data_IF_320131135425
#
_entry.id   IF_320131135425
#
_cell.length_a   1.000
_cell.length_b   1.000
_cell.length_c   1.000
_cell.angle_alpha   90.00
_cell.angle_beta   90.00
_cell.angle_gamma   90.00
#
_symmetry.space_group_name_H-M   'P 1'
#
loop_
_entity.id
_entity.type
_entity.pdbx_description
1 polymer ?
#
# COMPACT_ATOMS: atom_id res chain seq x y z
N UNK A 1 45.33 0.26 10.24
CA UNK A 1 43.59 -0.39 10.50
C UNK A 1 42.51 0.08 9.65
N UNK A 2 42.21 -0.44 9.06
CA UNK A 2 40.72 -0.20 8.19
C UNK A 2 39.86 -0.80 9.29
N UNK A 3 38.50 -0.17 8.99
CA UNK A 3 37.15 -0.34 9.36
C UNK A 3 36.10 -0.56 8.21
N UNK A 4 35.44 -1.53 8.27
CA UNK A 4 34.58 -1.79 7.26
C UNK A 4 33.20 -1.70 8.26
N UNK A 5 32.01 -0.91 8.39
CA UNK A 5 30.94 -0.65 8.92
C UNK A 5 29.96 -1.75 8.44
N UNK A 6 29.55 -2.89 8.90
CA UNK A 6 28.25 -3.56 8.33
C UNK A 6 27.20 -3.01 8.07
N UNK A 7 26.33 -2.73 7.10
CA UNK A 7 25.02 -2.20 6.71
C UNK A 7 24.46 -2.43 8.38
N UNK A 8 24.11 -3.71 8.35
CA UNK A 8 22.78 -3.55 9.88
C UNK A 8 23.32 -5.01 10.46
N UNK A 9 23.03 -4.55 12.20
CA UNK A 9 23.31 -5.65 12.90
C UNK A 9 22.75 -6.91 12.55
N UNK A 10 21.40 -6.82 12.61
CA UNK A 10 20.47 -8.05 11.75
C UNK A 10 20.43 -8.20 10.90
N UNK A 11 21.16 -8.89 10.18
CA UNK A 11 21.37 -9.22 8.46
C UNK A 11 22.07 -10.53 8.33
N UNK A 12 22.02 -11.30 7.25
CA UNK A 12 22.63 -12.38 6.72
C UNK A 12 24.08 -12.03 6.04
N UNK A 13 25.25 -12.23 6.29
CA UNK A 13 26.26 -11.72 5.37
C UNK A 13 26.72 -13.54 5.23
N UNK A 14 26.49 -13.72 3.63
CA UNK A 14 26.80 -15.02 2.88
C UNK A 14 27.97 -14.50 2.08
N UNK A 15 29.16 -15.20 2.23
CA UNK A 15 30.19 -15.35 0.88
C UNK A 15 30.95 -14.18 0.90
N UNK A 16 31.19 -14.10 2.26
CA UNK A 16 32.05 -12.59 3.22
C UNK A 16 33.41 -12.90 2.02
N UNK A 17 33.87 -12.23 1.66
CA UNK A 17 35.41 -12.13 1.02
C UNK A 17 36.08 -10.61 1.18
N UNK A 18 37.13 -11.14 1.64
CA UNK A 18 38.01 -9.54 2.07
C UNK A 18 39.83 -9.51 1.54
N UNK A 19 39.32 -8.72 0.41
CA UNK A 19 41.01 -9.25 -0.30
C UNK A 19 42.28 -7.91 -0.18
N UNK A 20 42.59 -8.02 0.18
CA UNK A 20 43.64 -7.28 -0.17
C UNK A 20 45.26 -7.29 -1.74
N UNK A 21 44.65 -5.72 -2.34
CA UNK A 21 45.54 -6.50 -3.39
C UNK A 21 45.03 -7.59 -4.69
N UNK A 22 43.74 -8.06 -4.35
CA UNK A 22 43.62 -9.10 -4.89
C UNK A 22 43.71 -10.04 -4.13
N UNK A 23 44.64 -10.46 -3.17
CA UNK A 23 44.94 -12.16 -2.09
C UNK A 23 44.12 -11.33 -1.17
N UNK A 24 43.68 -13.26 -0.30
CA UNK A 24 42.56 -13.10 0.72
C UNK A 24 43.38 -12.62 2.32
N UNK A 25 42.83 -11.85 2.76
CA UNK A 25 43.74 -11.06 4.18
C UNK A 25 42.85 -11.62 5.57
N UNK A 26 43.86 -12.03 5.78
CA UNK A 26 42.78 -12.00 7.99
C UNK A 26 42.52 -10.48 8.19
N UNK A 27 40.87 -11.04 8.57
CA UNK A 27 40.20 -10.02 9.57
C UNK A 27 39.32 -10.29 10.45
N UNK A 28 38.95 -9.29 10.87
CA UNK A 28 38.71 -9.63 12.29
C UNK A 28 37.25 -9.07 12.72
N UNK A 29 35.96 -9.51 13.29
CA UNK A 29 34.82 -8.80 13.47
C UNK A 29 34.46 -8.59 14.44
N UNK A 30 34.35 -7.20 14.88
CA UNK A 30 33.90 -6.64 16.39
C UNK A 30 33.26 -5.50 15.87
N UNK A 31 32.40 -5.31 16.72
CA UNK A 31 31.23 -3.93 17.22
C UNK A 31 30.40 -3.79 15.34
N UNK A 32 30.24 -4.97 15.24
CA UNK A 32 28.97 -4.54 13.80
C UNK A 32 30.30 -4.31 12.65
N UNK A 33 31.71 -4.34 12.61
CA UNK A 33 32.58 -4.14 11.70
C UNK A 33 33.06 -5.19 11.28
N UNK A 34 33.68 -4.91 9.83
CA UNK A 34 35.03 -5.73 9.60
C UNK A 34 36.47 -5.03 9.88
N UNK A 35 37.45 -5.39 10.42
CA UNK A 35 38.56 -4.94 10.59
C UNK A 35 39.76 -5.35 9.74
N UNK A 36 40.31 -4.59 9.74
CA UNK A 36 41.47 -5.26 8.37
C UNK A 36 43.13 -4.35 8.73
N UNK A 37 43.60 -5.22 9.41
CA UNK A 37 45.30 -4.83 9.45
C UNK A 37 46.49 -5.16 8.29
N UNK A 38 46.53 -3.86 8.17
CA UNK A 38 47.59 -4.39 6.76
C UNK A 38 48.55 -2.76 7.15
N UNK A 39 50.24 -3.28 6.71
CA UNK A 39 51.33 -2.45 6.39
C UNK A 39 50.86 -2.10 4.85
N UNK A 40 51.08 -0.71 4.80
CA UNK A 40 51.54 -0.34 2.91
C UNK A 40 52.68 0.24 3.22
N UNK A 41 53.73 -0.06 2.42
CA UNK A 41 54.85 0.93 2.38
C UNK A 41 54.48 2.38 2.17
N UNK A 42 55.81 3.37 2.36
CA UNK A 42 55.18 4.77 1.96
C UNK A 42 55.05 4.72 0.20
N UNK A 43 54.24 5.28 0.19
CA UNK A 43 53.72 5.80 -1.51
C UNK A 43 53.23 4.73 -2.46
N UNK A 44 53.31 3.75 -1.64
CA UNK A 44 52.09 2.84 -1.94
C UNK A 44 50.63 2.73 -1.92
N UNK A 45 50.23 2.49 -3.23
CA UNK A 45 48.68 2.35 -2.66
C UNK A 45 48.52 0.78 -2.51
N UNK A 46 47.53 0.87 -1.72
CA UNK A 46 46.88 -0.85 -1.55
C UNK A 46 45.70 -1.06 -2.05
N UNK A 47 44.41 -2.13 -2.26
CA UNK A 47 43.19 -1.85 -2.61
C UNK A 47 42.62 -2.83 -1.70
N UNK A 48 41.52 -2.37 -0.76
CA UNK A 48 40.92 -2.92 -0.07
C UNK A 48 39.66 -3.61 -0.60
N UNK A 49 39.10 -4.63 -1.20
CA UNK A 49 38.15 -5.17 -1.89
C UNK A 49 37.09 -6.01 -0.78
N UNK A 50 36.28 -5.73 -0.32
CA UNK A 50 35.09 -6.02 0.67
C UNK A 50 33.93 -6.65 -0.71
N UNK A 51 33.45 -7.86 0.08
CA UNK A 51 32.51 -8.50 -1.15
C UNK A 51 31.55 -9.54 -0.23
N UNK A 52 30.07 -9.64 -0.17
CA UNK A 52 29.51 -10.35 0.45
C UNK A 52 27.83 -10.22 -0.17
N UNK A 53 26.86 -11.07 0.13
CA UNK A 53 25.82 -11.76 -0.25
C UNK A 53 24.64 -11.18 1.02
N UNK A 54 24.00 -10.73 0.80
CA UNK A 54 22.68 -10.40 1.77
C UNK A 54 21.43 -10.89 1.24
N UNK A 55 20.48 -10.53 2.01
CA UNK A 55 19.19 -10.71 1.99
C UNK A 55 18.43 -9.17 2.19
N UNK A 56 17.73 -8.88 1.63
CA UNK A 56 16.93 -7.54 2.10
C UNK A 56 15.51 -8.08 0.94
N UNK A 57 14.15 -7.43 1.42
CA UNK A 57 12.81 -7.17 1.31
C UNK A 57 12.29 -5.91 0.31
N UNK A 58 12.98 -4.92 1.45
CA UNK A 58 12.13 -3.46 1.06
C UNK A 58 12.81 -2.66 0.25
N UNK A 59 14.51 -2.30 1.03
CA UNK A 59 14.92 -1.46 0.42
C UNK A 59 16.30 -1.91 0.03
N UNK A 60 17.09 -1.09 -0.58
CA UNK A 60 18.88 -1.30 -0.91
C UNK A 60 19.32 0.41 -0.66
N UNK A 61 19.91 0.64 0.33
CA UNK A 61 20.38 1.82 0.75
C UNK A 61 22.36 1.90 1.16
N UNK A 62 22.96 2.89 0.33
CA UNK A 62 24.41 3.10 0.69
C UNK A 62 24.49 4.64 1.08
N UNK A 63 25.26 4.37 2.44
CA UNK A 63 25.33 5.77 2.60
C UNK A 63 26.85 6.55 2.36
N UNK A 64 27.26 7.35 2.15
CA UNK A 64 28.13 8.03 2.18
C UNK A 64 29.15 8.72 3.00
N UNK A 65 27.92 9.04 3.78
CA UNK A 65 28.74 9.13 5.45
C UNK A 65 27.56 9.62 6.18
N UNK A 66 27.70 9.73 7.33
CA UNK A 66 26.98 10.21 8.60
C UNK A 66 25.87 11.36 8.49
N UNK A 67 26.19 12.50 7.52
CA UNK A 67 25.37 13.88 7.29
C UNK A 67 26.31 13.74 6.12
N UNK A 68 26.26 15.46 5.77
CA UNK A 68 26.90 15.66 4.60
C UNK A 68 28.57 15.44 4.36
N UNK A 69 28.59 14.44 3.68
CA UNK A 69 29.79 13.49 3.16
C UNK A 69 30.36 13.90 1.92
N UNK A 70 31.63 14.29 2.35
CA UNK A 70 32.57 14.32 0.40
C UNK A 70 33.14 13.59 0.26
N UNK A 71 33.28 12.98 -1.00
CA UNK A 71 33.58 11.68 -1.80
C UNK A 71 33.84 12.10 -2.59
N UNK A 72 35.33 11.82 -3.08
CA UNK A 72 36.07 11.97 -4.33
C UNK A 72 36.15 10.45 -5.31
N UNK A 73 36.05 10.45 -6.64
CA UNK A 73 36.26 9.63 -7.78
C UNK A 73 35.07 8.22 -7.47
N UNK A 74 34.39 8.80 -7.10
CA UNK A 74 33.03 7.61 -6.59
C UNK A 74 32.39 7.14 -7.90
N UNK A 75 32.34 5.57 -8.13
CA UNK A 75 32.02 4.93 -8.57
C UNK A 75 30.72 4.23 -8.09
N UNK A 76 29.49 4.09 -8.42
CA UNK A 76 28.61 2.73 -7.92
C UNK A 76 27.82 2.58 -9.34
N UNK A 77 28.00 0.91 -9.64
CA UNK A 77 27.06 0.23 -10.54
C UNK A 77 26.58 -0.95 -9.76
N UNK A 78 25.26 -0.62 -9.76
CA UNK A 78 23.87 -1.16 -9.61
C UNK A 78 22.97 -2.20 -10.52
N UNK A 79 23.01 -3.13 -10.50
CA UNK A 79 22.38 -4.11 -11.55
C UNK A 79 21.09 -4.57 -11.09
N UNK A 80 19.93 -4.42 -11.73
CA UNK A 80 19.12 -5.11 -10.94
C UNK A 80 18.66 -6.48 -12.12
N UNK A 81 17.54 -7.13 -11.33
CA UNK A 81 16.69 -8.08 -12.59
C UNK A 81 15.46 -8.02 -12.49
N UNK A 82 15.20 -7.01 -12.46
CA UNK A 82 13.86 -6.32 -12.74
C UNK A 82 13.92 -5.23 -13.07
N UNK A 83 12.42 -4.80 -13.81
CA UNK A 83 11.78 -3.34 -14.39
C UNK A 83 11.60 -2.28 -13.86
N UNK A 84 10.78 -2.70 -12.89
CA UNK A 84 9.93 -1.71 -12.27
C UNK A 84 11.21 -1.35 -10.63
N UNK A 85 11.75 -0.16 -11.22
CA UNK A 85 13.03 0.24 -9.98
C UNK A 85 12.22 1.32 -9.30
N UNK A 86 12.37 1.67 -8.53
CA UNK A 86 11.52 3.32 -7.58
C UNK A 86 12.78 3.30 -6.63
N UNK A 87 12.77 4.96 -5.91
CA UNK A 87 13.94 5.86 -5.24
C UNK A 87 13.36 6.43 -4.32
N UNK A 88 13.77 6.05 -3.38
CA UNK A 88 13.44 6.62 -1.89
C UNK A 88 13.36 8.15 -1.86
N UNK A 89 12.73 9.17 -1.16
CA UNK A 89 12.78 10.36 -1.11
C UNK A 89 14.39 10.60 0.09
N UNK A 90 14.89 11.74 -0.68
CA UNK A 90 16.04 11.98 0.01
C UNK A 90 16.93 10.97 -0.56
N UNK A 91 16.99 10.44 -1.52
CA UNK A 91 18.25 9.96 -2.49
C UNK A 91 18.55 10.48 -3.84
N UNK A 92 20.30 10.43 -4.32
CA UNK A 92 20.12 10.65 -5.26
C UNK A 92 19.98 10.03 -6.23
N UNK A 93 19.87 10.30 -7.72
CA UNK A 93 18.86 9.79 -8.99
C UNK A 93 20.39 9.05 -9.39
N UNK A 94 20.48 7.96 -10.12
CA UNK A 94 21.35 7.60 -10.92
C UNK A 94 22.07 8.74 -12.23
N UNK A 95 22.94 9.00 -12.29
CA UNK A 95 23.57 10.08 -13.15
C UNK A 95 23.21 8.98 -14.75
N UNK A 96 23.21 8.05 -14.73
CA UNK A 96 23.57 7.10 -15.73
C UNK A 96 21.74 5.50 -16.05
N UNK A 97 21.19 5.92 -16.78
CA UNK A 97 20.25 4.37 -16.93
C UNK A 97 20.39 3.95 -18.28
N UNK A 98 20.73 2.60 -18.15
CA UNK A 98 20.45 1.33 -19.03
C UNK A 98 19.95 0.07 -19.18
N UNK A 99 18.67 0.21 -20.01
CA UNK A 99 17.80 -0.91 -19.91
C UNK A 99 18.57 -2.08 -20.45
N UNK A 100 17.96 -3.64 -19.66
CA UNK A 100 18.66 -4.83 -20.23
C UNK A 100 17.68 -5.77 -20.40
N UNK A 101 17.92 -7.05 -20.76
CA UNK A 101 16.62 -8.00 -21.42
C UNK A 101 15.88 -8.56 -20.21
N UNK A 102 15.98 -7.98 -18.46
CA UNK A 102 15.83 -8.46 -17.60
C UNK A 102 15.94 -7.47 -16.35
N UNK A 103 16.09 -5.86 -17.04
CA UNK A 103 16.40 -5.46 -15.94
C UNK A 103 16.59 -3.81 -16.31
N UNK A 104 17.54 -2.84 -15.23
CA UNK A 104 18.77 -2.15 -15.07
C UNK A 104 20.03 -2.30 -14.70
N UNK A 105 21.07 -1.46 -15.69
CA UNK A 105 22.11 -0.75 -15.03
C UNK A 105 21.83 0.29 -14.78
N UNK A 106 22.31 0.52 -13.29
CA UNK A 106 22.03 2.16 -12.86
C UNK A 106 23.60 2.50 -12.24
N UNK A 107 23.64 3.28 -12.47
CA UNK A 107 25.17 4.01 -12.10
C UNK A 107 25.21 5.58 -11.97
N UNK A 108 25.73 5.92 -10.43
CA UNK A 108 26.03 7.09 -9.88
C UNK A 108 27.50 7.32 -10.32
N UNK A 109 28.06 8.17 -11.18
CA UNK A 109 29.79 8.61 -11.29
C UNK A 109 29.77 10.04 -10.78
N UNK A 110 30.95 10.39 -10.16
CA UNK A 110 30.95 11.73 -9.10
C UNK A 110 32.44 12.00 -8.86
N UNK A 111 33.21 12.72 -9.51
CA UNK A 111 34.45 13.36 -9.58
C UNK A 111 34.73 13.72 -8.10
N UNK A 112 33.49 14.68 -7.67
CA UNK A 112 33.89 15.32 -6.33
C UNK A 112 32.29 15.81 -5.68
N UNK A 113 32.00 15.01 -4.79
CA UNK A 113 30.43 14.70 -4.29
C UNK A 113 30.35 15.29 -3.04
N UNK A 114 29.96 16.80 -2.34
CA UNK A 114 29.87 17.09 -1.38
C UNK A 114 27.83 16.67 -1.25
N UNK A 115 27.66 15.69 -0.35
CA UNK A 115 26.03 15.27 -0.50
C UNK A 115 25.52 15.00 0.87
N UNK A 116 24.55 14.97 1.50
CA UNK A 116 23.82 14.94 2.62
C UNK A 116 22.91 13.75 2.17
N UNK A 117 22.24 13.51 0.89
CA UNK A 117 21.33 12.60 0.52
C UNK A 117 22.44 11.38 0.03
N UNK A 118 22.07 9.97 0.52
CA UNK A 118 22.29 8.44 0.16
C UNK A 118 22.11 8.04 -1.24
N UNK A 119 22.38 7.06 -1.62
CA UNK A 119 21.95 6.29 -2.83
C UNK A 119 20.57 5.32 -2.11
N UNK A 120 19.65 4.87 -2.93
CA UNK A 120 18.83 4.24 -2.85
C UNK A 120 17.95 3.60 -3.84
N UNK A 121 17.59 2.15 -3.80
CA UNK A 121 16.65 1.91 -4.26
C UNK A 121 15.50 0.69 -3.83
N UNK A 122 14.45 1.21 -4.26
CA UNK A 122 13.36 -0.05 -3.39
C UNK A 122 12.96 -0.59 -4.19
N UNK A 123 13.01 -1.87 -3.41
CA UNK A 123 12.95 -3.28 -4.55
C UNK A 123 11.41 -3.24 -4.70
N UNK A 124 11.27 -4.41 -6.08
CA UNK A 124 9.65 -4.62 -6.30
C UNK A 124 9.53 -5.48 -5.27
N UNK A 125 8.45 -4.96 -4.42
CA UNK A 125 7.77 -6.02 -3.59
C UNK A 125 6.39 -6.56 -4.40
N UNK A 126 6.43 -8.13 -4.14
CA UNK A 126 5.28 -8.57 -4.79
C UNK A 126 3.93 -8.19 -3.51
N UNK A 127 2.98 -8.24 -4.11
CA UNK A 127 1.88 -7.84 -3.12
C UNK A 127 1.71 -9.02 -2.17
N UNK A 128 1.88 -8.30 -1.01
CA UNK A 128 1.89 -8.84 0.56
C UNK A 128 0.46 -8.77 0.66
N UNK A 129 -0.56 -10.18 0.88
CA UNK A 129 -1.70 -9.89 1.09
C UNK A 129 -1.97 -9.32 2.81
N UNK A 130 -1.73 -9.66 3.22
CA UNK A 130 -1.88 -8.68 4.78
C UNK A 130 -1.82 -7.22 4.75
N UNK A 131 -0.78 -6.89 4.24
CA UNK A 131 -0.78 -4.77 4.49
C UNK A 131 -2.07 -4.62 3.47
N UNK A 132 -2.26 -4.71 2.18
CA UNK A 132 -3.65 -4.84 1.46
C UNK A 132 -4.66 -5.10 2.01
N UNK A 133 -5.20 -6.40 2.50
CA UNK A 133 -6.02 -6.43 3.64
C UNK A 133 -6.62 -5.41 4.41
N UNK A 134 -5.58 -5.27 5.22
CA UNK A 134 -5.05 -3.97 6.44
C UNK A 134 -5.85 -2.88 5.79
N UNK A 135 -5.36 -2.57 4.76
CA UNK A 135 -5.75 -1.29 3.93
C UNK A 135 -7.12 -1.36 3.49
N UNK A 136 -7.59 -2.09 3.05
CA UNK A 136 -9.01 -1.92 2.24
C UNK A 136 -10.29 -1.85 3.62
N UNK A 137 -9.57 -2.80 4.46
CA UNK A 137 -10.02 -2.57 6.35
C UNK A 137 -10.34 -1.41 6.42
N UNK A 138 -9.31 -0.47 6.54
CA UNK A 138 -9.02 0.58 7.38
C UNK A 138 -10.01 1.75 6.80
N UNK A 139 -9.69 1.52 4.87
CA UNK A 139 -10.97 2.65 4.47
C UNK A 139 -12.43 2.04 4.10
N UNK A 140 -12.60 1.09 4.65
CA UNK A 140 -14.11 0.26 4.89
C UNK A 140 -14.91 1.46 5.30
N UNK A 141 -14.73 2.21 6.31
CA UNK A 141 -15.72 3.01 6.82
C UNK A 141 -16.23 4.43 5.69
N UNK A 142 -14.97 4.34 4.53
CA UNK A 142 -15.14 5.64 4.11
C UNK A 142 -15.97 5.42 2.96
N UNK A 143 -15.91 3.81 2.45
CA UNK A 143 -16.62 3.13 1.21
C UNK A 143 -18.15 3.19 2.27
N UNK A 144 -18.53 2.32 3.56
CA UNK A 144 -19.88 2.69 3.60
C UNK A 144 -20.15 3.74 4.17
N UNK A 145 -19.79 4.75 4.61
CA UNK A 145 -20.56 6.17 4.27
C UNK A 145 -20.89 6.18 2.64
N UNK A 146 -20.40 5.82 1.94
CA UNK A 146 -20.74 6.08 0.51
C UNK A 146 -22.14 5.27 0.39
N UNK A 147 -22.04 4.45 0.65
CA UNK A 147 -22.95 3.31 0.54
C UNK A 147 -24.33 3.70 0.99
N UNK A 148 -24.35 4.32 2.23
CA UNK A 148 -25.44 4.76 2.54
C UNK A 148 -25.76 5.67 2.85
N UNK A 149 -25.18 7.09 2.23
CA UNK A 149 -25.66 7.79 1.64
C UNK A 149 -26.22 7.59 0.25
N UNK A 150 -26.22 6.82 -0.63
CA UNK A 150 -26.54 6.40 -1.74
C UNK A 150 -28.12 5.41 -1.32
N UNK A 151 -28.04 4.41 -0.24
CA UNK A 151 -28.96 3.58 0.53
C UNK A 151 -29.88 4.84 0.88
N UNK A 152 -29.82 5.92 1.63
CA UNK A 152 -30.68 6.86 2.06
C UNK A 152 -31.51 7.62 0.56
N UNK A 153 -30.38 7.91 -0.12
CA UNK A 153 -30.97 8.85 -0.93
C UNK A 153 -32.32 7.83 -1.74
N UNK A 154 -32.00 6.68 -2.17
CA UNK A 154 -32.84 6.15 -3.05
C UNK A 154 -33.90 5.47 -2.29
N UNK A 155 -34.02 5.32 -0.66
CA UNK A 155 -34.94 5.09 0.27
C UNK A 155 -36.22 6.31 0.43
N UNK A 156 -35.60 7.35 0.50
CA UNK A 156 -35.87 8.64 0.33
C UNK A 156 -37.33 9.50 -0.59
N UNK A 157 -36.29 8.85 -1.57
CA UNK A 157 -36.61 8.91 -3.05
C UNK A 157 -38.23 7.75 -3.32
N UNK A 158 -37.82 7.05 -3.09
CA UNK A 158 -38.48 5.80 -2.95
C UNK A 158 -39.84 5.31 -2.09
N UNK A 159 -39.77 6.33 -1.31
CA UNK A 159 -40.85 6.82 0.40
C UNK A 159 -40.59 5.51 0.72
N UNK A 160 -39.59 4.87 0.59
CA UNK A 160 -39.44 3.36 1.92
C UNK A 160 -39.11 4.02 2.74
N UNK A 161 -39.77 3.21 4.27
CA UNK A 161 -39.42 3.57 5.92
C UNK A 161 -38.81 2.33 5.69
N UNK A 162 -37.39 2.67 6.21
CA UNK A 162 -36.28 1.52 6.26
C UNK A 162 -35.96 1.79 7.88
N UNK A 163 -35.70 0.82 8.85
CA UNK A 163 -35.76 1.24 10.70
C UNK A 163 -34.36 1.13 10.64
N UNK A 164 -34.09 1.87 11.64
CA UNK A 164 -32.06 2.06 11.70
C UNK A 164 -31.64 0.92 12.23
N UNK A 165 -32.53 -0.61 12.49
CA UNK A 165 -32.11 -1.72 12.94
C UNK A 165 -31.36 -2.19 11.41
N UNK A 166 -32.23 -1.67 10.04
CA UNK A 166 -31.95 -2.39 9.00
C UNK A 166 -30.77 -2.12 8.35
N UNK A 167 -30.38 -0.92 8.94
CA UNK A 167 -28.60 -0.16 8.49
C UNK A 167 -27.93 -0.73 9.13
N UNK A 168 -27.84 -1.31 10.66
CA UNK A 168 -27.08 -2.25 11.57
C UNK A 168 -26.63 -3.31 10.93
N UNK A 169 -27.69 -3.84 10.39
CA UNK A 169 -27.16 -5.39 9.50
C UNK A 169 -26.93 -4.88 8.24
N UNK A 170 -27.20 -3.77 7.93
CA UNK A 170 -26.67 -3.79 6.27
C UNK A 170 -24.59 -3.08 6.59
N UNK A 171 -24.55 -2.68 7.81
CA UNK A 171 -23.38 -2.57 8.51
C UNK A 171 -22.31 -3.84 8.42
N UNK A 172 -23.27 -4.54 9.51
CA UNK A 172 -22.64 -5.83 9.48
C UNK A 172 -22.48 -7.03 8.55
N UNK A 173 -23.43 -6.97 7.43
CA UNK A 173 -23.32 -7.81 6.21
C UNK A 173 -22.18 -7.06 5.63
N UNK A 174 -22.13 -5.50 5.44
CA UNK A 174 -20.95 -5.07 5.01
C UNK A 174 -19.21 -5.04 5.34
N UNK A 175 -19.29 -5.07 6.47
CA UNK A 175 -18.38 -5.68 6.86
C UNK A 175 -17.57 -7.10 6.99
N UNK A 176 -18.37 -8.02 6.72
CA UNK A 176 -18.46 -9.49 6.83
C UNK A 176 -17.39 -9.59 5.53
N UNK A 177 -17.92 -8.79 4.38
CA UNK A 177 -16.66 -8.82 3.52
C UNK A 177 -15.29 -8.63 3.43
N UNK A 178 -14.93 -7.82 5.11
CA UNK A 178 -13.41 -7.62 5.45
C UNK A 178 -12.44 -8.28 6.52
N UNK A 179 -13.80 -8.90 7.47
CA UNK A 179 -13.73 -9.69 7.80
C UNK A 179 -13.15 -10.96 7.12
N UNK A 180 -13.97 -11.59 6.36
CA UNK A 180 -13.79 -12.69 5.04
C UNK A 180 -12.64 -12.85 4.48
N UNK A 181 -12.19 -11.56 4.01
CA UNK A 181 -10.99 -11.47 3.33
C UNK A 181 -9.51 -11.41 4.14
N UNK A 182 -10.03 -10.82 5.28
CA UNK A 182 -8.29 -10.81 5.83
C UNK A 182 -8.44 -12.39 6.60
N UNK A 183 -9.48 -13.00 7.20
CA UNK A 183 -8.92 -14.26 6.95
C UNK A 183 -8.34 -14.89 5.67
N UNK A 184 -9.10 -15.26 4.79
CA UNK A 184 -8.65 -15.84 3.22
C UNK A 184 -7.53 -15.38 3.00
N UNK A 185 -7.00 -14.28 2.68
CA UNK A 185 -6.18 -13.88 2.20
C UNK A 185 -4.39 -14.23 2.53
N UNK A 186 -4.68 -15.36 3.64
CA UNK A 186 -3.35 -15.79 4.28
C UNK A 186 -3.50 -17.39 3.59
N UNK A 187 -4.05 -17.82 3.11
CA UNK A 187 -4.77 -19.44 3.36
C UNK A 187 -4.65 -19.32 1.51
N UNK A 188 -5.49 -18.33 0.59
CA UNK A 188 -5.87 -19.17 -0.53
C UNK A 188 -5.19 -17.33 -1.82
N UNK A 189 -5.21 -17.76 -2.75
CA UNK A 189 -4.96 -16.51 -3.59
C UNK A 189 -5.79 -15.34 -3.49
N UNK A 190 -5.24 -13.98 -2.95
CA UNK A 190 -5.52 -12.93 -3.01
C UNK A 190 -7.28 -12.98 -3.79
N UNK A 191 -6.67 -12.85 -5.20
CA UNK A 191 -8.49 -12.77 -5.63
C UNK A 191 -9.38 -13.44 -6.09
N UNK A 192 -8.82 -14.98 -5.20
CA UNK A 192 -9.86 -15.76 -4.96
C UNK A 192 -10.29 -15.28 -3.53
N UNK A 193 -9.55 -15.06 -2.56
CA UNK A 193 -10.23 -14.43 -1.27
C UNK A 193 -11.05 -13.33 -1.56
N UNK A 194 -10.87 -12.52 -2.52
CA UNK A 194 -11.57 -11.24 -2.64
C UNK A 194 -13.13 -11.36 -3.14
N UNK A 195 -12.56 -12.80 -4.23
CA UNK A 195 -14.08 -12.83 -4.99
C UNK A 195 -15.40 -13.43 -4.50
N UNK A 196 -14.62 -14.26 -3.26
CA UNK A 196 -15.39 -15.13 -2.27
C UNK A 196 -16.32 -15.04 -1.46
N UNK A 197 -15.07 -12.88 -0.32
CA UNK A 197 -15.82 -12.40 0.28
C UNK A 197 -16.58 -11.27 -0.65
N UNK A 198 -16.69 -10.88 -1.65
CA UNK A 198 -17.55 -9.70 -2.82
C UNK A 198 -18.98 -10.78 -2.61
N UNK A 199 -18.96 -11.98 -3.02
CA UNK A 199 -20.05 -12.61 -3.57
C UNK A 199 -20.54 -13.08 -1.83
N UNK A 200 -20.41 -13.35 -0.74
CA UNK A 200 -20.50 -13.41 0.52
C UNK A 200 -21.36 -12.57 0.79
N UNK A 201 -20.79 -10.74 1.08
CA UNK A 201 -21.53 -10.07 1.38
C UNK A 201 -22.28 -9.53 0.82
N UNK A 202 -22.52 -9.36 -0.99
CA UNK A 202 -23.45 -8.76 -1.63
C UNK A 202 -24.95 -9.89 -1.38
N UNK A 203 -24.22 -11.57 -1.52
CA UNK A 203 -25.62 -12.64 -1.13
C UNK A 203 -26.21 -12.47 0.16
N UNK A 204 -25.22 -11.43 1.34
CA UNK A 204 -26.27 -11.29 2.74
C UNK A 204 -26.88 -10.01 2.70
N UNK A 205 -26.47 -8.95 1.81
CA UNK A 205 -27.37 -7.32 1.65
C UNK A 205 -28.62 -7.82 1.11
N UNK A 206 -28.51 -8.77 -0.35
CA UNK A 206 -29.62 -8.80 -1.22
C UNK A 206 -30.52 -9.86 -0.84
N UNK A 207 -30.19 -10.44 -0.16
CA UNK A 207 -30.87 -11.55 0.90
C UNK A 207 -31.96 -10.72 1.68
N UNK A 208 -30.83 -10.17 2.18
CA UNK A 208 -31.75 -9.39 3.60
C UNK A 208 -32.67 -8.51 3.27
N UNK A 209 -32.01 -7.70 2.24
CA UNK A 209 -33.10 -6.98 1.71
C UNK A 209 -34.12 -6.89 0.78
N UNK A 210 -34.65 -8.32 0.06
CA UNK A 210 -35.14 -8.84 -0.59
C UNK A 210 -36.46 -9.19 0.58
N UNK A 211 -36.44 -9.65 1.66
CA UNK A 211 -37.27 -9.54 2.25
C UNK A 211 -37.66 -8.52 3.41
N UNK A 212 -36.95 -7.41 3.41
CA UNK A 212 -37.33 -6.30 4.23
C UNK A 212 -38.77 -5.47 2.72
N UNK A 213 -37.86 -5.31 2.00
CA UNK A 213 -38.19 -4.01 1.03
C UNK A 213 -39.16 -4.66 -0.47
N UNK A 214 -38.46 -5.98 -0.70
CA UNK A 214 -38.86 -6.73 -2.25
C UNK A 214 -37.40 -7.26 -3.18
N UNK A 215 -37.85 -7.61 -3.93
CA UNK A 215 -36.94 -8.56 -4.92
C UNK A 215 -36.24 -7.49 -5.72
N UNK A 216 -37.71 -6.54 -6.47
CA UNK A 216 -36.82 -5.59 -7.55
C UNK A 216 -35.52 -4.45 -7.24
N UNK A 217 -35.94 -3.84 -6.13
CA UNK A 217 -35.25 -3.16 -4.86
C UNK A 217 -33.75 -4.02 -4.61
N UNK A 218 -33.93 -5.23 -4.23
CA UNK A 218 -32.42 -5.73 -3.54
C UNK A 218 -31.59 -6.11 -4.47
N UNK A 219 -32.37 -7.03 -5.77
CA UNK A 219 -31.08 -7.31 -6.90
C UNK A 219 -31.01 -6.00 -7.90
N UNK A 220 -31.73 -5.21 -7.75
CA UNK A 220 -31.26 -3.83 -8.79
C UNK A 220 -30.61 -2.72 -8.19
N UNK A 221 -30.85 -2.33 -7.40
CA UNK A 221 -30.34 -1.10 -6.73
C UNK A 221 -29.49 -1.10 -5.36
N UNK A 222 -29.84 -2.35 -4.70
CA UNK A 222 -29.08 -2.75 -3.53
C UNK A 222 -27.26 -3.28 -4.07
N UNK A 223 -27.84 -4.43 -5.34
CA UNK A 223 -26.29 -5.38 -5.44
C UNK A 223 -25.82 -4.38 -6.65
N UNK A 224 -25.86 -3.86 -7.10
CA UNK A 224 -25.38 -2.31 -7.77
C UNK A 224 -24.53 -1.18 -6.56
N UNK A 225 -25.64 -0.90 -5.91
CA UNK A 225 -24.60 0.08 -4.55
C UNK A 225 -23.40 -1.12 -3.86
N UNK A 226 -24.18 -2.04 -3.46
CA UNK A 226 -22.94 -2.83 -2.83
C UNK A 226 -21.54 -3.51 -3.82
N UNK A 227 -22.03 -3.46 -5.24
CA UNK A 227 -21.39 -3.72 -6.21
C UNK A 227 -20.48 -1.98 -6.47
N UNK A 228 -20.90 -1.72 -6.67
CA UNK A 228 -20.19 -0.14 -6.70
C UNK A 228 -19.16 0.36 -5.67
N UNK A 229 -19.94 0.69 -4.45
CA UNK A 229 -19.01 0.93 -3.01
C UNK A 229 -18.13 -0.39 -2.30
N UNK A 230 -18.77 -1.51 -2.10
CA UNK A 230 -17.66 -2.43 -2.11
C UNK A 230 -16.88 -2.87 -2.53
N UNK A 231 -17.52 -3.49 -3.70
CA UNK A 231 -16.00 -4.48 -4.82
C UNK A 231 -15.78 -3.44 -5.65
N UNK A 232 -15.99 -2.95 -6.34
CA UNK A 232 -14.93 -1.62 -7.43
C UNK A 232 -14.17 -0.51 -6.41
N UNK A 233 -14.88 -0.26 -5.09
CA UNK A 233 -14.24 0.63 -3.93
C UNK A 233 -12.68 -0.80 -3.47
N UNK A 234 -13.13 -1.71 -3.11
CA UNK A 234 -11.90 -2.24 -2.64
C UNK A 234 -11.16 -2.68 -3.34
N UNK A 235 -11.53 -3.24 -4.80
CA UNK A 235 -10.62 -3.80 -5.89
C UNK A 235 -9.62 -2.41 -6.65
N UNK A 236 -9.84 -1.13 -6.03
CA UNK A 236 -9.39 -0.03 -6.57
C UNK A 236 -7.76 0.10 -5.63
N UNK A 237 -8.08 -0.87 -4.27
CA UNK A 237 -6.22 -0.96 -4.02
C UNK A 237 -5.99 -1.82 -4.07
N UNK A 238 -6.00 -2.49 -5.46
CA UNK A 238 -5.17 -2.93 -6.54
C UNK A 238 -4.13 -2.89 -7.49
N UNK A 239 -4.35 -1.28 -7.66
CA UNK A 239 -3.77 -0.36 -8.37
C UNK A 239 -2.65 0.16 -7.32
N UNK A 240 -1.59 -0.40 -7.58
CA UNK A 240 -0.50 0.41 -6.79
C UNK A 240 -0.62 2.04 -7.20
N UNK A 241 -0.39 2.97 -6.54
CA UNK A 241 0.04 4.11 -7.15
C UNK A 241 -1.02 4.95 -7.46
N UNK A 242 -2.47 4.53 -8.24
CA UNK A 242 -3.72 5.47 -8.04
C UNK A 242 -4.52 4.77 -7.21
N UNK A 243 -4.75 4.40 -6.17
CA UNK A 243 -5.93 3.84 -5.05
C UNK A 243 -6.35 5.47 -4.33
N UNK A 244 -5.55 6.16 -4.17
CA UNK A 244 -6.31 7.43 -3.63
C UNK A 244 -6.71 8.17 -5.26
N UNK A 245 -6.37 8.52 -6.38
CA UNK A 245 -6.82 8.82 -7.25
C UNK A 245 -8.33 8.25 -7.37
N UNK A 246 -8.25 7.03 -7.72
CA UNK A 246 -9.53 6.40 -7.94
C UNK A 246 -10.44 6.77 -6.54
N UNK A 247 -10.26 6.82 -5.95
CA UNK A 247 -11.30 6.81 -4.31
C UNK A 247 -11.62 8.25 -4.43
N UNK A 248 -10.68 9.31 -4.88
CA UNK A 248 -10.96 10.41 -4.84
C UNK A 248 -11.95 10.93 -5.86
N UNK A 249 -11.56 10.29 -7.55
CA UNK A 249 -12.98 10.67 -8.55
C UNK A 249 -14.34 9.47 -7.79
N UNK A 250 -14.33 8.27 -7.61
CA UNK A 250 -15.07 8.43 -7.16
C UNK A 250 -16.47 8.14 -5.84
N UNK A 251 -15.75 9.55 -5.06
CA UNK A 251 -16.00 10.41 -3.78
C UNK A 251 -16.61 11.76 -4.62
N UNK A 252 -16.29 12.25 -5.96
CA UNK A 252 -16.36 13.22 -6.20
C UNK A 252 -17.41 13.34 -7.02
N UNK A 253 -17.47 11.94 -7.92
CA UNK A 253 -18.78 11.53 -8.78
C UNK A 253 -20.09 10.94 -7.83
N UNK A 254 -19.44 10.10 -6.52
CA UNK A 254 -20.91 9.77 -5.91
C UNK A 254 -21.53 10.97 -4.98
N UNK A 255 -20.33 12.15 -4.77
CA UNK A 255 -21.28 13.37 -4.44
C UNK A 255 -22.32 14.23 -5.28
N UNK A 256 -21.51 14.22 -6.58
CA UNK A 256 -21.91 15.13 -7.65
C UNK A 256 -23.81 14.29 -7.84
N UNK A 257 -23.77 12.90 -8.25
CA UNK A 257 -24.84 12.43 -8.48
C UNK A 257 -25.63 12.19 -6.94
N UNK A 258 -25.12 12.15 -5.27
CA UNK A 258 -25.99 12.56 -5.21
C UNK A 258 -26.52 13.69 -4.67
N UNK A 259 -25.93 15.04 -4.76
CA UNK A 259 -26.52 16.65 -5.53
C UNK A 259 -27.79 16.60 -6.42
N UNK A 260 -27.31 15.84 -7.28
CA UNK A 260 -28.25 16.22 -8.62
C UNK A 260 -29.33 15.48 -8.44
N UNK A 261 -29.43 14.14 -7.81
CA UNK A 261 -30.30 13.83 -7.33
C UNK A 261 -31.29 14.36 -6.15
N UNK A 262 -30.85 14.94 -5.07
CA UNK A 262 -31.46 15.33 -3.84
C UNK A 262 -31.74 16.83 -4.55
N UNK A 263 -31.37 17.15 -4.89
CA UNK A 263 -31.47 18.87 -5.00
C UNK A 263 -32.59 19.76 -5.54
N UNK A 264 -33.44 18.69 -5.99
CA UNK A 264 -35.00 18.93 -5.78
C UNK A 264 -36.03 18.98 -4.24
N UNK A 265 -35.48 17.87 -3.59
CA UNK A 265 -36.24 17.54 -2.57
C UNK A 265 -36.05 18.47 -1.78
N UNK A 266 -37.70 18.85 -1.07
CA UNK A 266 -37.58 19.37 0.15
C UNK A 266 -37.64 18.77 1.32
N UNK A 267 -36.39 18.86 1.69
CA UNK A 267 -36.00 18.08 3.42
C UNK A 267 -37.05 18.71 4.79
N UNK A 268 -37.08 19.52 4.50
CA UNK A 268 -37.95 20.22 5.71
C UNK A 268 -39.39 19.43 5.95
N UNK A 269 -39.73 19.07 4.28
CA UNK A 269 -41.54 18.10 4.66
C UNK A 269 -40.88 16.88 4.97
N UNK A 270 -39.91 16.08 4.71
CA UNK A 270 -39.57 14.80 4.99
C UNK A 270 -39.14 14.69 6.37
N UNK A 271 -38.36 15.74 7.10
CA UNK A 271 -38.22 15.88 8.39
C UNK A 271 -39.16 16.34 9.41
N UNK A 272 -40.43 17.38 8.85
CA UNK A 272 -41.41 17.39 9.92
C UNK A 272 -42.64 16.32 9.75
N UNK A 273 -42.65 15.32 8.82
CA UNK A 273 -43.83 14.46 8.95
C UNK A 273 -43.47 13.29 10.20
N UNK A 274 -42.89 13.77 11.03
CA UNK A 274 -43.26 12.90 12.19
C UNK A 274 -43.98 13.68 13.34
N UNK A 275 -45.15 12.99 13.34
CA UNK A 275 -46.69 13.61 13.71
C UNK A 275 -46.66 13.12 15.33
N UNK A 276 -46.22 14.32 16.36
CA UNK A 276 -46.55 14.31 17.53
C UNK A 276 -47.47 13.37 17.92
N UNK A 277 -47.33 12.13 18.52
CA UNK A 277 -48.27 11.37 19.05
C UNK A 277 -49.35 12.25 20.14
N UNK A 278 -50.14 12.07 19.66
CA UNK A 278 -51.38 13.38 21.05
C UNK A 278 -51.83 12.39 21.94
N UNK A 279 -51.25 11.97 22.89
CA UNK A 279 -51.84 11.62 24.01
C UNK A 279 -53.06 12.17 24.14
N UNK A 280 -54.22 11.19 23.86
CA UNK A 280 -55.67 11.27 23.81
C UNK A 280 -56.29 10.74 25.66
N UNK A 281 -56.09 10.97 26.61
CA UNK A 281 -56.60 10.89 27.74
C UNK A 281 -57.84 10.71 28.08
N UNK A 282 -58.45 9.70 28.12
CA UNK A 282 -60.01 9.69 28.63
C UNK A 282 -59.85 9.03 29.61
#
# INVERSE_FOLDING_TARGET
NFEFPLPASQAIYDDLRVTLDGAPVAYQTRDQAIMVTARVPRGDTATLAVGYKSQGLDQWRYSLGNDVAEVRDFDLTMRTNFDDIDFPENSLSPSEKRPTAGGWILRWHYANLLSGFQIGMDMPQKLQPGPLAGQIAFFAPVSLLFFFAVMFIIVTIRRIELHPMNYAFLAAAFFSFHLLLAYLVDHISIHAAFVISSVVSIALVVSYLRLVIGPTFAFREAAAAQLVYLVLFSYAFFFKGFTGLAITIGSIVTLFVAMQLTGRIRWAEIFAAQPVTTLRRT
#
